data_IF_188857780706
#
_entry.id   IF_188857780706
#
_cell.length_a   1.000
_cell.length_b   1.000
_cell.length_c   1.000
_cell.angle_alpha   90.00
_cell.angle_beta   90.00
_cell.angle_gamma   90.00
#
_symmetry.space_group_name_H-M   'P 1'
#
loop_
_entity.id
_entity.type
_entity.pdbx_description
1 polymer ?
#
# COMPACT_ATOMS: atom_id res chain seq x y z
N UNK A 1 -3.02 -12.85 -2.83
CA UNK A 1 -3.34 -11.47 -2.65
C UNK A 1 -2.28 -10.37 -3.72
N UNK A 2 -2.76 -9.32 -4.15
CA UNK A 2 -1.88 -8.30 -5.24
C UNK A 2 -2.30 -6.90 -4.60
N UNK A 3 -0.92 -6.25 -4.98
CA UNK A 3 -1.54 -4.97 -4.79
C UNK A 3 -1.33 -3.92 -6.10
N UNK A 4 -2.53 -3.25 -6.22
CA UNK A 4 -2.17 -1.85 -7.18
C UNK A 4 -1.51 -1.06 -6.94
N UNK A 5 -1.43 0.01 -7.75
CA UNK A 5 -1.18 1.97 -7.51
C UNK A 5 -1.75 2.37 -8.43
N UNK A 6 -2.35 3.55 -8.09
CA UNK A 6 -3.20 4.23 -8.76
C UNK A 6 -2.81 5.76 -9.06
N UNK A 7 -3.07 6.68 -10.08
CA UNK A 7 -3.15 8.05 -10.52
C UNK A 7 -3.44 9.05 -9.18
N UNK A 8 -4.98 8.24 -8.77
CA UNK A 8 -5.12 9.11 -7.60
C UNK A 8 -4.72 8.64 -6.11
N UNK A 9 -3.19 8.85 -6.45
CA UNK A 9 -2.83 8.66 -4.85
C UNK A 9 -2.96 7.70 -3.95
N UNK A 10 -3.16 6.62 -4.28
CA UNK A 10 -3.64 4.98 -3.39
C UNK A 10 -2.99 4.20 -4.16
N UNK A 11 -2.30 3.26 -3.06
CA UNK A 11 -2.25 2.03 -3.53
C UNK A 11 -3.48 0.86 -2.94
N UNK A 12 -3.97 -0.21 -3.33
CA UNK A 12 -5.05 -0.64 -2.95
C UNK A 12 -4.64 -2.73 -2.95
N UNK A 13 -4.80 -3.08 -1.67
CA UNK A 13 -5.02 -4.44 -1.61
C UNK A 13 -5.80 -5.35 -1.80
N UNK A 14 -5.91 -6.02 -2.43
CA UNK A 14 -6.86 -7.18 -3.26
C UNK A 14 -6.93 -8.38 -3.04
N UNK A 15 -7.55 -8.92 -2.72
CA UNK A 15 -7.45 -10.32 -1.91
C UNK A 15 -8.57 -11.03 -3.57
N UNK A 16 -8.34 -12.13 -3.72
CA UNK A 16 -8.29 -13.23 -4.85
C UNK A 16 -8.43 -14.72 -4.60
N UNK A 17 -8.36 -15.08 -3.16
CA UNK A 17 -9.14 -15.86 -2.59
C UNK A 17 -10.52 -16.89 -3.43
N UNK A 18 -11.13 -15.85 -3.26
CA UNK A 18 -12.55 -15.99 -3.80
C UNK A 18 -12.52 -15.72 -5.18
N UNK A 19 -14.23 -16.41 -5.59
CA UNK A 19 -14.23 -16.40 -7.22
C UNK A 19 -14.54 -14.78 -7.59
N UNK A 20 -14.24 -13.73 -7.06
CA UNK A 20 -14.70 -12.54 -6.91
C UNK A 20 -13.24 -11.28 -6.68
N UNK A 21 -12.41 -10.89 -7.23
CA UNK A 21 -11.68 -9.96 -6.25
C UNK A 21 -12.29 -8.91 -5.46
N UNK A 22 -11.76 -9.12 -4.27
CA UNK A 22 -11.73 -8.21 -3.17
C UNK A 22 -10.99 -7.32 -2.70
N UNK A 23 -11.24 -5.91 -2.64
CA UNK A 23 -10.60 -4.41 -1.91
C UNK A 23 -10.35 -5.10 -0.49
N UNK A 24 -9.17 -5.34 0.19
CA UNK A 24 -8.80 -5.50 1.42
C UNK A 24 -8.38 -4.13 2.01
N UNK A 25 -7.53 -3.62 1.90
CA UNK A 25 -6.88 -2.29 2.31
C UNK A 25 -6.77 -1.16 1.28
N UNK A 26 -7.12 -0.26 1.94
CA UNK A 26 -6.49 1.46 0.67
C UNK A 26 -5.48 1.91 2.13
N UNK A 27 -3.99 2.05 1.24
CA UNK A 27 -3.23 2.63 1.89
C UNK A 27 -3.22 4.60 1.12
N UNK A 28 -3.06 5.23 1.57
CA UNK A 28 -3.96 7.16 1.01
C UNK A 28 -3.30 8.00 1.53
N UNK A 29 -1.49 8.16 1.49
CA UNK A 29 -0.74 8.83 2.21
C UNK A 29 0.20 9.46 1.45
N UNK A 30 -0.16 8.62 0.30
CA UNK A 30 0.95 9.57 -1.17
C UNK A 30 0.03 11.08 -1.46
N UNK A 31 0.83 12.26 -1.56
CA UNK A 31 0.23 13.51 -1.60
C UNK A 31 0.05 13.46 -3.67
N UNK A 32 0.74 12.47 -4.13
CA UNK A 32 1.14 12.75 -5.59
C UNK A 32 0.58 11.57 -6.33
N UNK A 33 0.62 11.40 -7.45
CA UNK A 33 0.09 9.88 -8.03
C UNK A 33 1.36 8.90 -7.68
N UNK A 34 0.63 7.45 -7.48
CA UNK A 34 1.90 6.55 -6.84
C UNK A 34 2.23 5.58 -8.43
N UNK A 35 3.60 5.60 -8.21
CA UNK A 35 3.93 4.62 -9.88
C UNK A 35 4.02 3.27 -9.50
N UNK A 36 4.89 2.91 -8.24
CA UNK A 36 5.18 1.67 -7.92
C UNK A 36 5.20 1.24 -6.50
N UNK A 37 4.58 -0.12 -6.32
CA UNK A 37 4.59 -0.78 -5.01
C UNK A 37 5.46 -2.40 -5.47
N UNK A 38 6.51 -2.68 -4.06
CA UNK A 38 7.43 -3.61 -4.41
C UNK A 38 7.07 -4.19 -2.91
N UNK A 39 6.68 -5.76 -3.01
CA UNK A 39 6.65 -6.38 -1.88
C UNK A 39 8.30 -6.70 -1.38
N UNK A 40 8.30 -6.91 -0.08
CA UNK A 40 9.72 -7.15 0.67
C UNK A 40 9.66 -8.98 0.54
N UNK A 41 10.74 -9.46 -0.39
CA UNK A 41 11.17 -10.71 -0.53
C UNK A 41 10.95 -11.31 0.47
N UNK A 42 11.46 -11.18 1.53
CA UNK A 42 11.30 -11.98 2.73
C UNK A 42 10.28 -11.99 3.80
N UNK A 43 9.36 -10.84 3.51
CA UNK A 43 8.14 -10.67 4.57
C UNK A 43 7.02 -10.04 3.52
N UNK A 44 6.34 -10.99 3.15
CA UNK A 44 5.11 -10.94 2.44
C UNK A 44 4.23 -9.69 2.95
N UNK A 45 3.97 -9.70 4.19
CA UNK A 45 3.19 -8.83 4.65
C UNK A 45 3.80 -7.46 4.98
N UNK A 46 4.85 -7.17 3.83
CA UNK A 46 5.43 -5.65 4.27
C UNK A 46 5.80 -5.17 3.05
N UNK A 47 5.58 -4.34 1.66
CA UNK A 47 5.81 -3.68 1.02
C UNK A 47 5.98 -1.89 1.11
N UNK A 48 6.82 -1.56 -0.36
CA UNK A 48 6.68 -0.07 0.03
C UNK A 48 6.29 0.44 -1.53
N UNK A 49 5.65 1.17 -1.53
CA UNK A 49 5.23 2.44 -2.35
C UNK A 49 6.22 4.08 -2.71
N UNK A 50 6.25 3.91 -3.99
CA UNK A 50 7.10 5.57 -4.36
C UNK A 50 6.04 6.18 -5.05
N UNK A 51 6.13 7.41 -5.07
CA UNK A 51 5.65 8.34 -5.83
C UNK A 51 5.50 9.45 -5.99
N UNK A 52 5.09 10.31 -7.35
CA UNK A 52 6.12 11.66 -7.25
C UNK A 52 5.67 12.64 -6.08
N UNK A 53 5.20 12.50 -4.87
CA UNK A 53 5.65 13.64 -4.33
C UNK A 53 6.93 13.19 -3.41
N UNK A 54 7.97 12.70 -3.90
CA UNK A 54 9.33 12.35 -3.62
C UNK A 54 9.57 11.22 -2.25
N UNK A 55 8.24 10.64 -1.81
CA UNK A 55 8.27 10.06 -0.69
C UNK A 55 8.37 8.58 -1.54
N UNK A 56 9.11 7.79 -0.34
CA UNK A 56 9.02 5.89 -0.41
C UNK A 56 7.96 6.03 1.16
N UNK A 57 7.18 5.02 1.05
CA UNK A 57 6.45 4.84 2.20
C UNK A 57 6.19 3.33 2.22
N UNK A 58 6.81 3.11 3.49
CA UNK A 58 6.63 1.41 3.34
C UNK A 58 5.44 0.90 4.47
N UNK A 59 4.54 0.18 4.31
CA UNK A 59 3.41 -0.33 4.76
C UNK A 59 3.66 -1.79 5.39
N UNK A 60 3.32 -1.93 6.51
CA UNK A 60 3.03 -3.98 6.89
C UNK A 60 0.90 -3.96 7.35
N UNK A 61 1.26 -4.83 6.51
CA UNK A 61 -0.10 -5.20 6.43
C UNK A 61 -1.09 -5.83 7.73
N UNK A 62 0.06 -6.62 8.56
CA UNK A 62 -0.36 -7.10 9.78
C UNK A 62 -0.41 -6.08 10.57
N UNK A 63 0.34 -4.75 10.52
CA UNK A 63 -0.11 -3.77 11.87
C UNK A 63 -1.36 -2.84 11.98
N UNK A 64 -2.06 -3.60 10.89
CA UNK A 64 -3.77 -2.78 10.97
C UNK A 64 -4.58 -3.62 10.79
N UNK A 65 -5.35 -4.06 12.35
CA UNK A 65 -6.05 -4.99 12.60
C UNK A 65 -7.51 -4.12 13.26
N UNK A 66 -7.36 -2.96 11.99
CA UNK A 66 -9.14 -2.32 12.57
C UNK A 66 -9.10 -1.87 11.09
N UNK A 67 -11.00 -2.29 11.54
CA UNK A 67 -11.49 -3.05 9.95
C UNK A 67 -12.22 -1.27 9.52
N UNK A 68 -11.76 0.10 10.03
CA UNK A 68 -12.05 1.41 9.27
C UNK A 68 -10.98 1.85 9.05
N UNK A 69 -9.69 1.94 9.44
CA UNK A 69 -8.49 3.19 9.49
C UNK A 69 -7.58 3.35 8.59
N UNK A 70 -7.58 4.70 7.81
CA UNK A 70 -6.89 4.86 6.54
C UNK A 70 -5.05 4.72 7.50
N UNK A 71 -4.53 4.13 6.49
CA UNK A 71 -3.16 3.88 6.75
C UNK A 71 -2.31 4.71 7.14
N UNK A 72 -2.10 4.83 7.97
CA UNK A 72 -0.58 5.75 8.11
C UNK A 72 0.81 4.90 8.14
N UNK A 73 1.63 5.39 6.81
CA UNK A 73 3.01 4.85 6.90
C UNK A 73 4.27 5.12 7.60
N UNK A 74 4.90 3.56 7.76
CA UNK A 74 5.61 3.52 8.92
C UNK A 74 7.08 3.77 9.16
N UNK A 75 7.21 4.66 7.70
CA UNK A 75 8.48 5.31 7.90
C UNK A 75 8.30 6.03 6.76
N UNK A 76 8.89 7.22 6.35
CA UNK A 76 8.86 8.13 5.46
C UNK A 76 10.72 8.59 5.07
N UNK A 77 11.08 8.18 3.99
CA UNK A 77 12.44 8.33 3.48
C UNK A 77 12.63 9.62 2.84
N UNK A 78 12.59 11.07 2.56
CA UNK A 78 12.80 11.73 1.65
C UNK A 78 14.21 11.92 0.91
N UNK A 79 13.76 11.74 -0.37
CA UNK A 79 15.11 11.77 -1.81
C UNK A 79 15.26 13.24 -1.47
#
# INVERSE_FOLDING_TARGET
>A
NFVTVSGDHTACLWDVSESSPKRVLTFSHHTRSVKTAVFRPTEPSVFATGARDGHILVWDIRANNHPAVILKPDNCLMS
#
